data_IF_988827740988
#
_entry.id   IF_988827740988
#
_cell.length_a   1.000
_cell.length_b   1.000
_cell.length_c   1.000
_cell.angle_alpha   90.00
_cell.angle_beta   90.00
_cell.angle_gamma   90.00
#
_symmetry.space_group_name_H-M   'P 1'
#
loop_
_entity.id
_entity.type
_entity.pdbx_description
1 polymer ?
#
# COMPACT_ATOMS: atom_id res chain seq x y z
N UNK A 1 76.42 -3.76 -67.75
CA UNK A 1 75.33 -4.10 -67.37
C UNK A 1 75.23 -3.55 -65.54
N UNK A 2 73.73 -3.48 -65.58
CA UNK A 2 73.50 -2.72 -64.53
C UNK A 2 72.01 -3.40 -64.09
N UNK A 3 71.64 -4.08 -63.04
CA UNK A 3 71.06 -4.68 -62.64
C UNK A 3 70.30 -3.75 -61.71
N UNK A 4 69.05 -2.97 -61.80
CA UNK A 4 67.99 -1.96 -61.10
C UNK A 4 67.16 -2.87 -60.13
N UNK A 5 67.23 -3.28 -59.17
CA UNK A 5 66.35 -3.98 -58.01
C UNK A 5 65.12 -3.10 -57.48
N UNK A 6 63.95 -3.02 -58.26
CA UNK A 6 62.81 -2.30 -57.61
C UNK A 6 61.91 -2.81 -56.80
N UNK A 7 62.18 -2.35 -55.34
CA UNK A 7 61.58 -2.69 -53.90
C UNK A 7 59.98 -1.95 -54.44
N UNK A 8 59.27 -3.06 -54.01
CA UNK A 8 58.06 -2.93 -53.95
C UNK A 8 57.50 -3.00 -52.02
N UNK A 9 57.00 -1.57 -51.95
CA UNK A 9 56.66 -1.70 -50.60
C UNK A 9 55.15 -1.52 -50.19
N UNK A 10 54.84 -2.84 -49.39
CA UNK A 10 53.35 -2.88 -49.60
C UNK A 10 53.22 -2.24 -47.76
N UNK A 11 52.46 -0.98 -48.13
CA UNK A 11 51.66 -0.46 -46.96
C UNK A 11 50.08 -1.36 -46.31
N UNK A 12 50.46 -1.97 -45.71
CA UNK A 12 49.47 -2.82 -44.65
C UNK A 12 48.69 -1.48 -43.94
N UNK A 13 47.70 -1.07 -44.47
CA UNK A 13 46.74 -0.16 -43.67
C UNK A 13 45.79 -1.00 -42.73
N UNK A 14 46.58 -0.94 -41.19
CA UNK A 14 45.62 -1.73 -40.37
C UNK A 14 44.51 -1.11 -39.34
N UNK A 15 43.72 -1.58 -39.92
CA UNK A 15 42.09 -0.98 -39.57
C UNK A 15 41.98 -1.38 -37.99
N UNK A 16 42.42 -0.54 -37.37
CA UNK A 16 41.89 -0.60 -35.88
C UNK A 16 40.34 -0.38 -35.51
N UNK A 17 39.79 -1.51 -35.61
CA UNK A 17 38.27 -1.81 -35.54
C UNK A 17 38.37 -1.00 -33.39
N UNK A 18 37.96 0.48 -33.26
CA UNK A 18 37.42 0.78 -32.29
C UNK A 18 36.09 -0.15 -31.82
N UNK A 19 36.63 -0.95 -31.13
CA UNK A 19 35.01 -1.74 -30.47
C UNK A 19 34.86 -1.11 -28.90
N UNK A 20 34.03 0.10 -29.54
CA UNK A 20 33.10 1.42 -28.74
C UNK A 20 32.25 0.35 -27.80
N UNK A 21 33.09 -0.05 -26.40
CA UNK A 21 32.31 -0.55 -25.46
C UNK A 21 31.49 0.30 -24.69
N UNK A 22 30.25 -0.12 -25.77
CA UNK A 22 28.60 0.33 -24.76
C UNK A 22 28.44 0.87 -23.53
N UNK A 23 28.99 2.11 -23.04
CA UNK A 23 29.16 2.62 -21.70
C UNK A 23 27.83 2.17 -21.41
N UNK A 24 27.24 1.19 -20.60
CA UNK A 24 26.68 0.82 -19.71
C UNK A 24 25.27 1.91 -19.28
N UNK A 25 24.19 2.49 -19.93
CA UNK A 25 23.50 3.67 -18.97
C UNK A 25 23.62 3.10 -17.28
N UNK A 26 23.50 3.91 -16.42
CA UNK A 26 23.47 4.06 -15.09
C UNK A 26 21.68 3.17 -14.93
N UNK A 27 21.61 2.43 -13.72
CA UNK A 27 20.79 1.23 -13.56
C UNK A 27 19.48 2.91 -13.18
N UNK A 28 18.23 2.49 -13.73
CA UNK A 28 16.98 2.75 -12.91
C UNK A 28 16.50 2.69 -11.90
N UNK A 29 17.25 3.20 -10.51
CA UNK A 29 16.40 2.77 -9.33
C UNK A 29 15.18 3.09 -8.50
N UNK A 30 14.61 2.54 -8.10
CA UNK A 30 13.49 2.72 -7.35
C UNK A 30 13.46 2.18 -6.39
N UNK A 31 13.36 3.21 -5.09
CA UNK A 31 13.59 3.24 -3.66
C UNK A 31 12.22 2.64 -2.63
N UNK A 32 12.36 1.67 -1.78
CA UNK A 32 11.31 1.02 -0.91
C UNK A 32 11.44 1.99 0.43
N UNK A 33 10.60 2.54 0.91
CA UNK A 33 11.02 3.25 2.11
C UNK A 33 9.93 2.09 3.41
N UNK A 34 10.20 1.50 3.78
CA UNK A 34 9.83 0.50 4.31
C UNK A 34 9.37 -0.21 6.26
N UNK A 35 8.52 -0.27 6.35
CA UNK A 35 8.50 -0.98 8.04
C UNK A 35 8.85 -2.57 7.74
N UNK A 36 10.26 -2.59 7.76
CA UNK A 36 11.15 -4.23 8.08
C UNK A 36 10.94 -4.88 9.61
N UNK A 37 11.25 -4.20 10.12
CA UNK A 37 10.91 -5.20 11.31
C UNK A 37 10.31 -4.77 12.95
N UNK A 38 9.45 -3.95 12.45
CA UNK A 38 8.67 -3.44 13.73
C UNK A 38 6.88 -3.27 13.39
N UNK A 39 6.21 -2.84 14.11
CA UNK A 39 4.58 -2.70 14.26
C UNK A 39 3.80 -3.37 12.60
N UNK A 40 4.26 -3.09 11.45
CA UNK A 40 3.45 -3.00 10.10
C UNK A 40 4.63 -4.38 8.91
N UNK A 41 5.49 -5.07 9.52
CA UNK A 41 7.17 -5.77 9.15
C UNK A 41 5.92 -6.62 8.22
N UNK A 42 4.81 -6.96 8.47
CA UNK A 42 4.32 -8.08 8.16
C UNK A 42 3.06 -7.70 6.54
N UNK A 43 3.04 -6.62 6.94
CA UNK A 43 1.83 -5.92 6.08
C UNK A 43 2.70 -5.34 4.82
N UNK A 44 4.01 -5.01 5.61
CA UNK A 44 4.58 -4.50 4.08
C UNK A 44 5.84 -4.82 4.10
N UNK A 45 7.30 -4.22 4.50
CA UNK A 45 8.39 -5.21 4.65
C UNK A 45 8.77 -5.96 3.76
N UNK A 46 9.61 -7.41 3.90
CA UNK A 46 10.26 -7.97 3.00
C UNK A 46 9.16 -8.88 2.04
N UNK A 47 7.92 -8.63 2.23
CA UNK A 47 6.64 -9.37 1.16
C UNK A 47 6.73 -7.72 0.23
N UNK A 48 6.96 -6.58 0.54
CA UNK A 48 6.95 -5.52 -0.48
C UNK A 48 8.13 -5.33 -1.34
N UNK A 49 9.03 -5.74 -0.51
CA UNK A 49 10.69 -5.56 -1.04
C UNK A 49 10.52 -7.11 -2.54
N UNK A 50 9.98 -8.17 -1.71
CA UNK A 50 9.49 -9.08 -2.85
C UNK A 50 8.82 -8.39 -4.09
N UNK A 51 7.70 -8.19 -3.60
CA UNK A 51 6.59 -7.69 -4.78
C UNK A 51 7.22 -6.67 -5.54
N UNK A 52 8.18 -5.90 -5.11
CA UNK A 52 8.99 -5.03 -6.36
C UNK A 52 9.54 -5.85 -7.15
N UNK A 53 10.15 -6.57 -6.82
CA UNK A 53 11.39 -7.29 -7.51
C UNK A 53 10.72 -8.02 -8.44
N UNK A 54 9.89 -8.90 -7.86
CA UNK A 54 8.91 -9.47 -8.94
C UNK A 54 8.32 -8.69 -10.55
N UNK A 55 7.90 -7.13 -9.77
CA UNK A 55 7.62 -6.44 -10.94
C UNK A 55 8.78 -6.02 -11.74
N UNK A 56 10.07 -6.07 -11.59
CA UNK A 56 10.87 -5.57 -11.76
C UNK A 56 11.65 -6.50 -12.88
N UNK A 57 11.57 -8.01 -12.21
CA UNK A 57 11.99 -9.08 -13.20
C UNK A 57 10.51 -9.48 -14.17
N UNK A 58 9.20 -9.28 -14.14
CA UNK A 58 8.29 -10.09 -15.03
C UNK A 58 8.18 -8.52 -16.09
N UNK A 59 9.07 -7.68 -15.89
CA UNK A 59 9.15 -6.54 -16.66
C UNK A 59 10.42 -6.52 -17.72
N UNK A 60 10.97 -7.45 -17.28
CA UNK A 60 12.04 -7.76 -17.83
C UNK A 60 13.85 -7.21 -17.57
N UNK A 61 13.84 -6.78 -16.46
CA UNK A 61 14.49 -6.14 -16.00
C UNK A 61 15.46 -5.50 -16.03
N UNK A 62 14.93 -4.40 -17.32
CA UNK A 62 15.40 -3.44 -17.53
C UNK A 62 14.66 -2.59 -18.34
N UNK A 63 14.93 -1.32 -18.55
CA UNK A 63 13.89 0.00 -19.26
C UNK A 63 14.86 0.95 -19.76
N UNK A 64 14.31 0.99 -21.24
CA UNK A 64 15.16 2.47 -21.62
C UNK A 64 16.68 1.71 -21.69
N UNK A 65 17.46 0.64 -22.06
CA UNK A 65 18.57 0.31 -22.08
C UNK A 65 19.08 0.40 -20.40
N UNK A 66 18.44 0.38 -19.51
CA UNK A 66 18.62 1.00 -18.54
C UNK A 66 18.71 -0.82 -16.98
N UNK A 67 19.22 -1.10 -16.46
CA UNK A 67 18.92 -2.02 -15.61
C UNK A 67 18.00 -2.16 -14.19
N UNK A 68 17.17 -2.60 -13.96
CA UNK A 68 15.92 -1.54 -12.96
C UNK A 68 16.70 -2.32 -11.29
N UNK A 69 17.16 -1.61 -10.81
CA UNK A 69 17.51 -1.90 -9.30
C UNK A 69 16.63 -1.28 -8.59
N UNK A 70 15.89 -2.66 -7.32
CA UNK A 70 15.25 -2.21 -6.48
C UNK A 70 15.64 -1.86 -5.15
N UNK A 71 15.61 -1.05 -4.41
CA UNK A 71 16.63 -0.63 -3.21
C UNK A 71 15.10 -0.65 -2.07
N UNK A 72 15.67 -1.09 -1.19
CA UNK A 72 15.01 -1.01 0.01
C UNK A 72 15.72 -0.51 1.68
N UNK A 73 14.78 0.28 2.10
CA UNK A 73 15.39 0.52 3.62
C UNK A 73 14.14 0.34 4.62
N UNK A 74 14.34 0.56 5.99
CA UNK A 74 13.80 0.30 6.80
C UNK A 74 13.80 1.55 7.66
N UNK A 75 12.50 2.17 8.05
CA UNK A 75 11.95 3.01 8.22
C UNK A 75 11.92 3.34 9.88
N UNK A 76 11.86 2.05 10.38
CA UNK A 76 11.48 1.48 12.04
C UNK A 76 10.28 2.18 12.20
N UNK A 77 9.21 2.48 11.66
CA UNK A 77 7.84 3.04 11.61
C UNK A 77 7.89 4.81 12.37
N UNK A 78 9.44 5.45 12.17
CA UNK A 78 10.08 6.56 12.58
C UNK A 78 9.74 7.89 11.38
N UNK A 79 9.07 8.42 11.65
CA UNK A 79 8.88 9.64 10.20
C UNK A 79 10.17 10.49 10.59
N UNK A 80 10.89 10.62 11.27
CA UNK A 80 12.46 11.78 10.80
C UNK A 80 12.95 10.52 10.10
N UNK A 81 13.10 9.17 10.27
CA UNK A 81 14.08 8.44 10.05
C UNK A 81 13.42 8.01 8.35
N UNK A 82 11.89 8.47 8.46
CA UNK A 82 11.73 7.78 6.82
C UNK A 82 11.95 8.90 5.54
N UNK A 83 12.37 10.51 6.97
CA UNK A 83 12.17 12.07 5.58
C UNK A 83 14.05 11.81 5.49
N UNK A 84 14.99 10.98 6.27
CA UNK A 84 16.08 10.98 6.45
C UNK A 84 16.42 10.07 5.06
N UNK A 85 16.04 8.99 5.27
CA UNK A 85 15.74 8.15 4.38
C UNK A 85 15.51 8.26 2.55
N UNK A 86 14.42 8.89 2.66
CA UNK A 86 13.94 9.66 1.22
C UNK A 86 14.79 10.87 0.69
N UNK A 87 15.78 11.26 1.57
CA UNK A 87 16.65 12.19 1.36
C UNK A 87 17.64 11.81 0.38
N UNK A 88 18.62 10.50 1.47
CA UNK A 88 19.30 9.81 0.89
C UNK A 88 19.50 9.35 -0.02
N UNK A 89 18.61 8.61 -0.34
CA UNK A 89 17.76 7.67 -1.48
C UNK A 89 17.78 8.99 -2.87
N UNK A 90 17.41 10.20 -2.76
CA UNK A 90 17.03 10.75 -4.03
C UNK A 90 18.28 11.68 -4.24
N UNK A 91 19.03 12.72 -3.24
CA UNK A 91 20.14 13.68 -3.23
C UNK A 91 21.61 12.28 -3.62
N UNK A 92 21.55 10.90 -3.07
CA UNK A 92 22.81 10.24 -2.95
C UNK A 92 23.12 8.97 -4.13
N UNK A 93 22.17 8.42 -3.86
CA UNK A 93 21.50 7.29 -4.34
C UNK A 93 21.07 7.30 -5.57
N UNK A 94 20.68 8.23 -6.19
CA UNK A 94 19.85 8.35 -7.51
C UNK A 94 18.82 7.63 -8.07
N UNK A 95 17.84 7.73 -6.75
CA UNK A 95 16.38 6.91 -6.59
C UNK A 95 15.82 7.91 -7.56
N UNK A 96 15.19 7.11 -8.47
CA UNK A 96 14.58 8.36 -9.83
C UNK A 96 12.86 7.85 -9.15
N UNK A 97 11.93 6.47 -8.27
CA UNK A 97 10.98 6.64 -7.80
C UNK A 97 10.84 6.11 -6.21
N UNK A 98 10.20 6.99 -5.57
CA UNK A 98 10.31 5.99 -3.91
C UNK A 98 8.66 5.13 -4.21
N UNK A 99 8.78 3.96 -3.41
CA UNK A 99 7.63 3.55 -3.14
C UNK A 99 6.88 2.91 -2.21
N UNK A 100 5.95 2.76 -1.63
CA UNK A 100 5.33 1.95 -0.52
C UNK A 100 4.82 3.31 0.85
N UNK A 101 6.43 3.39 0.97
CA UNK A 101 6.45 4.39 2.16
C UNK A 101 5.30 4.14 3.54
N UNK A 102 5.51 2.91 4.06
CA UNK A 102 4.42 2.36 5.45
C UNK A 102 4.72 3.64 6.48
N UNK A 103 2.99 3.10 6.86
CA UNK A 103 2.31 4.16 8.13
C UNK A 103 1.94 5.72 7.37
N UNK A 104 1.35 6.39 8.03
CA UNK A 104 0.84 7.71 7.31
C UNK A 104 1.93 8.73 8.05
N UNK A 105 2.28 8.58 9.31
CA UNK A 105 2.89 9.73 9.67
C UNK A 105 4.56 9.38 8.73
N UNK A 106 5.21 8.63 8.23
CA UNK A 106 6.53 8.51 7.63
C UNK A 106 6.00 8.93 6.39
N UNK A 107 4.95 8.28 5.24
CA UNK A 107 4.70 8.50 4.29
C UNK A 107 4.71 10.46 4.31
N UNK A 108 3.72 11.17 4.89
CA UNK A 108 3.25 12.46 5.22
C UNK A 108 5.06 12.87 5.05
N UNK A 109 6.12 12.98 6.26
CA UNK A 109 7.24 13.53 5.71
C UNK A 109 8.13 12.84 4.91
N UNK A 110 8.38 11.95 4.44
CA UNK A 110 9.31 11.07 2.87
C UNK A 110 8.68 12.04 1.69
N UNK A 111 6.99 11.81 1.85
CA UNK A 111 6.71 12.47 0.43
C UNK A 111 6.77 14.14 0.50
N UNK A 112 6.93 15.10 1.83
CA UNK A 112 7.66 16.50 1.33
C UNK A 112 8.44 16.56 1.09
N UNK A 113 9.58 15.39 1.23
CA UNK A 113 11.33 15.47 0.91
C UNK A 113 11.20 15.14 -0.84
N UNK A 114 10.15 14.37 -0.87
CA UNK A 114 9.66 13.80 -2.43
C UNK A 114 9.30 14.92 -3.51
N UNK A 115 8.49 15.46 -2.84
CA UNK A 115 7.72 16.33 -3.61
C UNK A 115 8.46 17.48 -3.53
N UNK A 116 9.37 18.50 -2.55
CA UNK A 116 10.59 19.15 -3.21
C UNK A 116 11.40 18.68 -4.03
N UNK A 117 11.86 17.62 -4.44
CA UNK A 117 12.72 17.04 -5.29
C UNK A 117 12.38 17.20 -6.22
N UNK A 118 10.75 16.99 -6.74
CA UNK A 118 10.27 16.98 -8.22
C UNK A 118 9.90 14.97 -8.27
N UNK A 119 10.00 14.34 -7.33
CA UNK A 119 10.56 13.34 -7.82
C UNK A 119 8.59 12.17 -7.62
N UNK A 120 8.69 10.95 -8.51
CA UNK A 120 7.46 10.20 -8.08
C UNK A 120 6.89 9.62 -6.44
N UNK A 121 6.01 9.70 -5.86
CA UNK A 121 5.68 8.53 -5.22
C UNK A 121 4.62 7.54 -5.02
N UNK A 122 4.60 6.46 -4.75
CA UNK A 122 3.50 5.59 -4.84
C UNK A 122 3.31 5.38 -3.90
N UNK A 123 2.46 5.85 -3.10
CA UNK A 123 2.20 5.48 -1.77
C UNK A 123 1.43 3.77 -1.65
N UNK A 124 1.76 3.16 -1.23
CA UNK A 124 1.16 1.93 -1.36
C UNK A 124 0.50 1.62 0.56
N UNK A 125 1.51 1.19 1.45
CA UNK A 125 1.41 1.16 2.74
C UNK A 125 0.02 1.88 3.49
N UNK A 126 0.56 3.37 3.52
CA UNK A 126 -0.41 4.52 4.25
C UNK A 126 -1.77 4.34 3.97
N UNK A 127 -2.41 5.17 4.81
CA UNK A 127 -3.98 4.77 4.51
C UNK A 127 -4.89 6.34 4.84
N UNK A 128 -3.48 7.37 5.35
CA UNK A 128 -4.25 8.61 5.77
C UNK A 128 -5.13 9.20 5.16
N UNK A 129 -6.38 9.76 4.44
CA UNK A 129 -6.44 10.50 3.18
C UNK A 129 -5.81 11.86 2.92
N UNK A 130 -5.08 12.43 3.76
CA UNK A 130 -4.56 14.01 3.72
C UNK A 130 -3.87 13.26 2.14
N UNK A 131 -3.42 12.35 2.04
CA UNK A 131 -2.20 12.12 1.17
C UNK A 131 -2.77 12.61 -0.36
N UNK A 132 -4.15 12.38 -0.36
CA UNK A 132 -5.25 12.59 -1.34
C UNK A 132 -6.01 14.00 -1.30
N UNK A 133 -5.78 14.58 -0.46
CA UNK A 133 -6.42 16.04 -0.18
C UNK A 133 -5.36 16.93 0.47
N UNK A 134 -5.08 17.34 1.61
CA UNK A 134 -3.93 18.92 1.90
C UNK A 134 -2.34 18.09 1.41
N UNK A 135 -1.97 17.36 1.31
CA UNK A 135 -0.45 16.66 1.50
C UNK A 135 -0.79 16.11 0.03
N UNK A 136 -1.77 16.41 -0.63
CA UNK A 136 -1.70 15.56 -2.31
C UNK A 136 -0.43 16.42 -2.69
N UNK A 137 -0.27 15.79 -4.33
CA UNK A 137 1.06 16.47 -4.99
C UNK A 137 1.12 15.93 -6.90
N UNK A 138 1.50 16.70 -7.20
CA UNK A 138 1.29 16.44 -9.28
C UNK A 138 2.11 14.92 -9.15
N UNK A 139 3.24 14.89 -8.66
CA UNK A 139 4.10 13.49 -8.57
C UNK A 139 3.52 12.38 -7.63
N UNK A 140 2.74 12.62 -6.88
CA UNK A 140 2.32 11.77 -6.10
C UNK A 140 1.02 11.17 -5.96
N UNK A 141 0.82 9.60 -5.62
CA UNK A 141 -0.01 8.51 -5.70
C UNK A 141 -0.38 8.05 -4.36
N UNK A 142 -1.81 7.90 -3.91
CA UNK A 142 -2.12 6.94 -3.13
C UNK A 142 -2.65 5.53 -4.05
N UNK A 143 -2.40 5.04 -3.78
CA UNK A 143 -2.30 3.23 -4.45
C UNK A 143 -3.22 2.55 -3.66
N UNK A 144 -2.99 1.94 -3.00
CA UNK A 144 -4.31 0.66 -2.53
C UNK A 144 -5.36 1.26 -1.90
N UNK A 145 -5.23 1.76 -0.92
CA UNK A 145 -6.03 2.50 0.26
C UNK A 145 -6.46 3.58 1.06
N UNK A 146 -7.19 3.90 1.43
CA UNK A 146 -7.09 5.47 2.45
C UNK A 146 -8.19 4.79 3.56
N UNK A 147 -8.28 5.93 4.54
CA UNK A 147 -9.05 5.82 5.38
C UNK A 147 -10.61 6.11 5.65
N UNK A 148 -11.00 6.81 4.48
CA UNK A 148 -12.10 6.96 3.96
C UNK A 148 -12.96 5.60 3.26
N UNK A 149 -12.28 5.01 2.71
CA UNK A 149 -12.67 3.84 1.76
C UNK A 149 -12.76 2.69 2.54
N UNK A 150 -11.79 2.71 3.52
CA UNK A 150 -12.02 1.63 4.96
C UNK A 150 -12.80 2.35 5.38
N UNK A 151 -13.41 3.24 5.88
CA UNK A 151 -14.66 4.13 6.84
C UNK A 151 -15.95 3.51 5.88
N UNK A 152 -15.92 4.05 4.64
CA UNK A 152 -17.29 3.73 3.72
C UNK A 152 -17.87 2.72 3.27
N UNK A 153 -16.98 1.59 3.35
CA UNK A 153 -16.77 0.00 2.84
C UNK A 153 -17.14 -0.59 4.49
N UNK A 154 -16.50 -0.55 5.50
CA UNK A 154 -17.02 -1.65 6.83
C UNK A 154 -17.51 -0.78 7.23
N UNK A 155 -17.65 0.48 7.74
CA UNK A 155 -18.33 1.43 8.93
C UNK A 155 -19.98 1.33 8.30
N UNK A 156 -19.90 1.30 6.72
CA UNK A 156 -21.41 1.18 5.95
C UNK A 156 -22.73 0.27 6.13
N UNK A 157 -21.35 -0.96 6.31
CA UNK A 157 -21.88 -2.23 6.32
C UNK A 157 -22.25 -2.54 7.34
N UNK A 158 -21.47 -2.24 8.50
CA UNK A 158 -21.89 -2.73 10.03
C UNK A 158 -23.45 -1.71 10.50
N UNK A 159 -23.22 -0.27 10.29
CA UNK A 159 -24.37 0.39 10.35
C UNK A 159 -25.84 0.42 9.84
N UNK A 160 -25.74 -0.41 8.60
CA UNK A 160 -27.08 -1.15 7.79
C UNK A 160 -27.50 -2.47 8.17
N UNK A 161 -26.24 -3.19 9.02
CA UNK A 161 -26.53 -4.55 9.84
C UNK A 161 -27.17 -3.88 11.13
N UNK A 162 -27.69 -2.63 11.62
CA UNK A 162 -28.41 -2.17 12.91
C UNK A 162 -27.45 -2.51 14.26
N UNK A 163 -25.93 -2.01 13.66
CA UNK A 163 -24.72 -2.12 14.81
C UNK A 163 -24.64 -0.32 13.99
N UNK A 164 -25.52 0.70 15.14
CA UNK A 164 -26.03 1.68 15.08
C UNK A 164 -25.07 3.11 15.99
N UNK A 165 -24.89 1.91 17.30
CA UNK A 165 -23.79 3.02 18.28
C UNK A 165 -22.09 2.63 18.53
N UNK A 166 -21.24 3.35 18.09
CA UNK A 166 -19.77 3.32 18.18
C UNK A 166 -19.47 4.08 19.27
N UNK A 167 -17.80 2.94 19.56
CA UNK A 167 -17.06 3.14 20.58
C UNK A 167 -15.78 3.32 19.69
N UNK A 168 -14.53 4.19 19.61
CA UNK A 168 -13.49 3.95 18.92
C UNK A 168 -12.27 3.73 19.86
N UNK A 169 -11.32 2.87 19.73
CA UNK A 169 -10.17 2.52 20.15
C UNK A 169 -9.30 2.93 19.18
N UNK A 170 -8.27 3.85 19.33
CA UNK A 170 -8.02 4.49 18.19
C UNK A 170 -6.36 4.28 18.60
N UNK A 171 -5.17 4.37 17.92
CA UNK A 171 -3.95 4.81 17.65
C UNK A 171 -3.64 5.94 17.68
N UNK A 172 -2.85 7.23 18.49
CA UNK A 172 -2.95 8.14 18.95
C UNK A 172 -2.20 8.66 17.69
N UNK A 173 -1.59 8.46 16.63
CA UNK A 173 -1.13 9.09 15.26
C UNK A 173 -1.97 9.60 14.15
N UNK A 174 -1.67 10.19 13.07
CA UNK A 174 -2.37 10.65 12.33
C UNK A 174 -3.31 9.31 11.17
N UNK A 175 -2.39 8.25 10.99
CA UNK A 175 -3.78 7.42 10.84
C UNK A 175 -4.75 7.02 11.39
N UNK A 176 -4.68 6.70 12.68
CA UNK A 176 -5.95 6.40 13.36
C UNK A 176 -6.90 7.68 13.38
N UNK A 177 -6.45 8.65 13.98
CA UNK A 177 -6.98 9.89 13.87
C UNK A 177 -8.07 10.14 12.80
N UNK A 178 -7.40 9.79 11.58
CA UNK A 178 -8.15 10.13 10.26
C UNK A 178 -8.75 9.30 10.03
N UNK A 179 -8.62 7.71 10.57
CA UNK A 179 -9.79 6.71 10.29
C UNK A 179 -10.90 6.65 11.30
N UNK A 180 -10.46 7.40 12.49
CA UNK A 180 -11.96 7.67 13.53
C UNK A 180 -12.52 8.68 13.24
N UNK A 181 -12.20 9.80 12.45
CA UNK A 181 -12.70 10.70 12.36
C UNK A 181 -13.77 10.01 10.38
N UNK A 182 -12.79 9.84 9.76
CA UNK A 182 -13.98 9.08 8.79
C UNK A 182 -14.42 8.18 8.62
N UNK A 183 -14.58 7.31 9.96
CA UNK A 183 -15.84 6.63 10.26
C UNK A 183 -17.08 7.08 11.05
N UNK A 184 -16.35 8.26 12.19
CA UNK A 184 -17.19 9.32 12.38
C UNK A 184 -18.41 9.73 11.61
N UNK A 185 -17.85 9.95 10.52
CA UNK A 185 -18.85 10.91 9.48
C UNK A 185 -19.57 9.98 9.03
N UNK A 186 -18.78 8.88 8.43
CA UNK A 186 -19.88 7.66 7.78
C UNK A 186 -21.03 7.14 8.57
N UNK A 187 -20.63 6.42 10.21
CA UNK A 187 -21.94 6.57 11.14
C UNK A 187 -22.59 7.07 11.14
N UNK A 188 -22.38 9.31 11.70
CA UNK A 188 -23.38 10.23 12.01
C UNK A 188 -24.63 10.32 10.38
N UNK A 189 -23.47 9.85 9.58
CA UNK A 189 -23.95 10.00 8.06
C UNK A 189 -25.06 9.59 7.84
N UNK A 190 -24.88 8.19 8.34
CA UNK A 190 -25.92 7.07 7.89
C UNK A 190 -27.25 6.64 8.90
N UNK A 191 -26.80 7.86 10.34
CA UNK A 191 -27.99 7.71 11.52
C UNK A 191 -27.96 7.08 12.74
N UNK A 192 -26.66 6.39 12.97
CA UNK A 192 -25.73 6.12 13.85
C UNK A 192 -25.04 7.10 14.46
N UNK A 193 -24.42 6.81 16.12
CA UNK A 193 -24.02 7.35 17.45
C UNK A 193 -22.50 7.03 17.41
N UNK A 194 -22.06 7.90 17.80
CA UNK A 194 -20.75 7.46 18.40
C UNK A 194 -21.10 8.23 19.99
N UNK A 195 -20.58 6.94 20.75
CA UNK A 195 -20.54 7.44 22.31
C UNK A 195 -19.26 7.89 22.74
N UNK A 196 -18.24 7.79 22.07
CA UNK A 196 -16.77 8.34 22.40
C UNK A 196 -15.58 7.47 21.72
N UNK A 197 -14.50 8.31 22.56
CA UNK A 197 -13.25 7.42 22.12
C UNK A 197 -12.31 7.48 23.36
N UNK A 198 -10.79 6.42 22.84
CA UNK A 198 -10.40 6.35 23.49
C UNK A 198 -9.10 6.14 22.71
N UNK A 199 -7.74 6.79 23.39
CA UNK A 199 -6.22 6.54 22.48
C UNK A 199 -5.56 6.07 23.10
N UNK A 200 -4.34 5.27 22.05
CA UNK A 200 -3.67 4.28 22.55
C UNK A 200 -2.29 4.75 21.54
N UNK A 201 -1.18 4.48 22.35
CA UNK A 201 -0.06 4.98 21.94
C UNK A 201 0.15 3.45 20.88
N UNK A 202 1.17 3.93 19.78
CA UNK A 202 1.68 2.76 19.01
C UNK A 202 2.13 2.00 19.84
N UNK A 203 2.31 0.12 19.06
CA UNK A 203 2.88 -0.61 20.31
C UNK A 203 2.05 -1.48 21.34
N UNK A 204 0.71 -0.57 21.64
CA UNK A 204 0.42 -0.95 22.70
C UNK A 204 0.33 -2.93 22.70
N UNK A 205 1.08 -3.08 24.23
CA UNK A 205 0.78 -4.50 24.26
C UNK A 205 -0.29 -5.16 25.47
N UNK A 206 -0.54 -3.62 26.14
CA UNK A 206 -1.92 -4.32 27.19
C UNK A 206 -2.90 -3.20 26.80
N UNK A 207 -4.09 -3.97 26.30
CA UNK A 207 -5.14 -2.99 25.98
C UNK A 207 -6.56 -3.28 27.12
N UNK A 208 -6.11 -3.82 28.37
CA UNK A 208 -6.99 -3.54 29.40
C UNK A 208 -7.49 -2.35 29.71
N UNK A 209 -6.92 -1.55 29.85
CA UNK A 209 -7.38 -0.23 30.39
C UNK A 209 -8.58 0.21 29.69
N UNK A 210 -7.90 0.53 27.83
CA UNK A 210 -8.86 0.66 26.99
C UNK A 210 -10.06 0.14 27.13
N UNK A 211 -9.93 -1.39 26.91
CA UNK A 211 -11.22 -2.52 26.31
C UNK A 211 -12.37 -2.05 28.06
N UNK A 212 -11.66 -1.69 28.77
CA UNK A 212 -12.91 -1.69 30.11
C UNK A 212 -13.49 -0.59 29.36
N UNK A 213 -12.88 1.11 29.27
CA UNK A 213 -13.37 2.04 28.52
C UNK A 213 -14.35 1.63 27.53
N UNK A 214 -13.81 1.04 26.75
CA UNK A 214 -15.10 0.95 25.91
C UNK A 214 -16.12 0.12 26.02
N UNK A 215 -15.64 -1.49 26.97
CA UNK A 215 -16.96 -1.98 27.29
C UNK A 215 -17.89 -1.16 28.24
N UNK A 216 -17.56 -1.04 28.72
CA UNK A 216 -18.42 0.75 29.81
C UNK A 216 -18.88 1.49 28.89
N UNK A 217 -18.61 1.82 27.71
CA UNK A 217 -19.56 2.50 26.77
C UNK A 217 -21.15 1.96 26.02
N UNK A 218 -20.92 0.89 26.59
CA UNK A 218 -22.27 0.07 26.14
C UNK A 218 -22.53 0.20 24.75
N UNK A 219 -21.68 0.97 23.61
CA UNK A 219 -21.64 0.72 22.05
C UNK A 219 -21.88 -0.79 22.11
N UNK A 220 -22.64 -0.58 20.77
CA UNK A 220 -22.86 -1.95 19.85
C UNK A 220 -21.38 -2.16 19.30
N UNK A 221 -21.09 -1.28 18.83
CA UNK A 221 -19.32 -1.70 18.33
C UNK A 221 -18.13 -0.94 18.60
N UNK A 222 -17.58 -1.46 18.71
CA UNK A 222 -15.88 -1.06 19.29
C UNK A 222 -15.22 -0.74 17.92
N UNK A 223 -14.97 0.29 17.36
CA UNK A 223 -14.55 0.62 16.12
C UNK A 223 -12.83 0.77 15.94
N UNK A 224 -11.91 -0.15 15.95
CA UNK A 224 -10.75 -0.49 15.92
C UNK A 224 -10.15 0.52 15.10
N UNK A 225 -9.62 1.48 15.51
CA UNK A 225 -9.32 2.64 14.69
C UNK A 225 -7.24 2.62 14.85
N UNK A 226 -6.78 0.95 14.24
CA UNK A 226 -5.32 0.88 14.65
C UNK A 226 -5.63 -0.11 13.41
N UNK A 227 -4.06 -0.84 13.53
CA UNK A 227 -3.79 -1.51 12.69
C UNK A 227 -2.22 -1.92 12.93
N UNK A 228 -1.86 -3.50 11.96
CA UNK A 228 -1.18 -4.58 12.36
C UNK A 228 -1.35 -5.29 14.22
N UNK A 229 -0.21 -5.03 14.79
CA UNK A 229 0.28 -5.87 16.05
C UNK A 229 -0.52 -5.38 17.19
N UNK A 230 -1.51 -3.77 16.74
CA UNK A 230 -2.21 -3.52 17.70
C UNK A 230 -3.27 -3.73 17.53
N UNK A 231 -4.41 -3.85 16.34
CA UNK A 231 -5.35 -4.76 16.13
C UNK A 231 -5.46 -5.99 16.35
N UNK A 232 -4.32 -7.05 16.27
CA UNK A 232 -4.54 -8.18 16.47
C UNK A 232 -4.20 -8.54 18.35
N UNK A 233 -3.56 -7.49 19.20
CA UNK A 233 -3.83 -7.33 20.50
C UNK A 233 -4.82 -7.32 20.99
N UNK A 234 -5.47 -6.27 20.20
CA UNK A 234 -6.80 -5.54 20.70
C UNK A 234 -8.02 -6.51 20.49
N UNK A 235 -7.57 -6.96 19.15
CA UNK A 235 -9.23 -8.48 19.50
C UNK A 235 -8.69 -9.69 20.06
N UNK A 236 -7.59 -10.25 20.24
CA UNK A 236 -7.60 -10.84 21.39
C UNK A 236 -7.85 -10.73 22.90
N UNK A 237 -7.32 -9.56 23.34
CA UNK A 237 -7.64 -9.31 24.26
C UNK A 237 -9.07 -8.78 24.71
N UNK A 238 -9.58 -8.44 23.27
CA UNK A 238 -11.47 -8.17 23.59
C UNK A 238 -12.10 -9.52 23.91
N UNK A 239 -11.57 -10.68 22.99
CA UNK A 239 -12.26 -11.81 23.54
C UNK A 239 -11.86 -12.69 24.81
N UNK A 240 -10.74 -12.06 25.28
CA UNK A 240 -10.37 -12.80 26.03
C UNK A 240 -11.48 -12.52 27.71
N UNK A 241 -11.29 -10.79 27.45
CA UNK A 241 -12.13 -10.55 28.25
C UNK A 241 -13.93 -10.43 28.18
N UNK A 242 -14.11 -11.14 27.43
CA UNK A 242 -15.66 -11.53 27.14
C UNK A 242 -15.79 -10.68 26.59
N UNK A 243 -15.67 -9.43 25.95
CA UNK A 243 -16.59 -8.37 24.95
C UNK A 243 -17.25 -8.62 23.99
N UNK A 244 -17.10 -9.60 22.91
CA UNK A 244 -18.05 -10.10 22.49
C UNK A 244 -18.83 -10.70 22.55
N UNK A 245 -18.61 -12.01 24.06
CA UNK A 245 -19.98 -12.66 24.26
C UNK A 245 -20.76 -12.27 25.07
N UNK A 246 -20.25 -10.45 25.58
CA UNK A 246 -21.15 -9.79 26.11
C UNK A 246 -22.09 -9.15 25.22
N UNK A 247 -22.05 -9.15 23.74
CA UNK A 247 -22.98 -8.50 22.93
C UNK A 247 -22.26 -7.50 22.51
N UNK A 248 -21.12 -6.70 22.92
CA UNK A 248 -20.80 -5.97 21.75
C UNK A 248 -19.58 -6.44 20.59
N UNK A 249 -20.02 -6.28 19.87
CA UNK A 249 -19.09 -6.29 18.30
C UNK A 249 -18.08 -5.64 18.26
N UNK A 250 -16.84 -6.40 17.98
CA UNK A 250 -15.32 -5.78 17.99
C UNK A 250 -15.07 -5.55 16.11
N UNK A 251 -15.35 -4.57 15.80
CA UNK A 251 -14.98 -3.93 14.30
C UNK A 251 -13.25 -3.49 13.99
N UNK A 252 -12.87 -4.36 13.20
CA UNK A 252 -10.95 -3.95 12.63
C UNK A 252 -10.96 -2.78 11.27
N UNK A 253 -11.50 -1.46 11.48
CA UNK A 253 -11.23 -0.77 10.80
C UNK A 253 -10.62 -0.93 9.08
N UNK A 254 -9.02 -1.41 9.85
CA UNK A 254 -8.37 -2.13 9.01
C UNK A 254 -7.56 -3.41 9.25
N UNK A 255 -7.49 -4.43 8.95
CA UNK A 255 -6.81 -5.78 9.32
C UNK A 255 -6.42 -6.41 7.74
N UNK A 256 -5.55 -6.60 7.92
CA UNK A 256 -5.13 -7.91 6.62
C UNK A 256 -5.15 -9.52 7.17
N UNK A 257 -4.89 -10.04 6.07
CA UNK A 257 -5.00 -11.45 5.67
C UNK A 257 -4.15 -11.67 7.07
N UNK A 258 -3.05 -11.06 7.24
CA UNK A 258 -1.89 -11.85 8.32
C UNK A 258 -2.46 -11.34 9.85
N UNK A 259 -2.86 -10.44 9.70
CA UNK A 259 -3.49 -10.36 10.91
C UNK A 259 -4.60 -11.63 11.17
N UNK A 260 -4.99 -11.73 10.68
CA UNK A 260 -6.57 -12.93 10.47
C UNK A 260 -6.22 -14.35 10.79
N UNK A 261 -4.81 -14.64 10.13
CA UNK A 261 -4.31 -15.79 10.60
C UNK A 261 -3.19 -15.84 11.82
N UNK A 262 -2.71 -14.52 12.34
CA UNK A 262 -2.17 -14.71 13.75
C UNK A 262 -3.09 -14.25 14.71
N UNK A 263 -4.25 -14.14 14.67
CA UNK A 263 -5.96 -14.22 15.59
C UNK A 263 -5.85 -15.44 15.83
N UNK A 264 -6.34 -16.29 14.66
CA UNK A 264 -6.44 -17.54 14.35
C UNK A 264 -8.56 -17.81 14.37
N UNK A 265 -8.69 -18.02 13.39
CA UNK A 265 -10.23 -18.35 12.90
C UNK A 265 -11.67 -18.76 13.98
N UNK A 266 -10.93 -19.23 15.09
CA UNK A 266 -11.74 -19.31 16.27
C UNK A 266 -12.37 -17.96 16.77
N UNK A 267 -11.10 -16.99 16.80
CA UNK A 267 -11.52 -15.84 17.48
C UNK A 267 -11.76 -14.81 16.39
N UNK A 268 -11.42 -14.85 15.14
CA UNK A 268 -11.79 -13.83 14.44
C UNK A 268 -13.25 -14.04 13.57
N UNK A 269 -13.28 -14.96 13.73
CA UNK A 269 -14.99 -15.65 12.72
C UNK A 269 -16.19 -14.55 13.03
N UNK A 270 -15.92 -13.94 11.58
CA UNK A 270 -17.18 -13.39 11.37
C UNK A 270 -17.32 -11.42 11.68
N UNK A 271 -15.89 -11.77 11.61
CA UNK A 271 -15.27 -9.76 11.53
C UNK A 271 -15.55 -9.32 9.76
N UNK A 272 -16.12 -8.23 10.16
CA UNK A 272 -16.09 -7.31 8.65
C UNK A 272 -14.77 -6.98 8.76
N UNK A 273 -14.46 -7.19 7.20
CA UNK A 273 -13.07 -6.45 6.20
C UNK A 273 -13.10 -5.31 5.47
N UNK A 274 -12.78 -5.00 5.61
CA UNK A 274 -12.67 -4.16 3.62
C UNK A 274 -11.32 -4.02 2.92
N UNK A 275 -10.70 -4.45 2.18
CA UNK A 275 -9.96 -4.91 1.69
C UNK A 275 -9.50 -4.58 -0.19
N UNK A 276 -8.52 -4.13 -0.64
CA UNK A 276 -8.54 -4.04 -1.13
C UNK A 276 -7.94 -4.69 -2.43
N UNK A 277 -7.51 -5.83 -2.02
CA UNK A 277 -7.11 -7.48 -2.63
C UNK A 277 -6.88 -8.50 -1.72
N UNK A 278 -7.41 -9.96 -2.08
CA UNK A 278 -7.25 -10.99 -1.35
C UNK A 278 -6.85 -12.48 -2.36
N UNK A 279 -5.85 -13.05 -2.24
CA UNK A 279 -5.54 -14.06 -2.45
C UNK A 279 -6.20 -14.85 -3.60
N UNK A 280 -7.58 -15.15 -3.20
CA UNK A 280 -8.34 -15.64 -3.51
C UNK A 280 -9.53 -15.49 -4.64
N UNK A 281 -9.74 -14.12 -4.56
CA UNK A 281 -10.27 -13.44 -5.30
C UNK A 281 -10.90 -14.14 -6.98
N UNK A 282 -9.82 -14.08 -7.28
CA UNK A 282 -10.43 -14.93 -9.02
C UNK A 282 -8.74 -15.89 -9.27
N UNK A 283 -8.64 -16.17 -10.57
CA UNK A 283 -7.37 -16.87 -11.34
C UNK A 283 -6.31 -16.11 -11.10
N UNK A 284 -6.20 -14.72 -11.32
CA UNK A 284 -5.10 -14.42 -11.19
C UNK A 284 -4.40 -13.42 -10.62
N UNK A 285 -5.41 -13.26 -9.28
CA UNK A 285 -4.58 -13.13 -7.86
C UNK A 285 -4.42 -14.51 -7.06
N UNK A 286 -4.69 -15.52 -7.75
CA UNK A 286 -4.54 -16.88 -7.43
C UNK A 286 -3.10 -17.32 -7.87
N UNK A 287 -2.72 -16.91 -9.46
CA UNK A 287 -1.26 -17.41 -10.02
C UNK A 287 -0.20 -16.25 -9.76
N UNK A 288 -0.80 -15.02 -8.90
CA UNK A 288 -0.08 -13.80 -8.65
C UNK A 288 0.92 -14.56 -7.38
N UNK A 289 -0.24 -15.04 -6.41
CA UNK A 289 -0.27 -14.79 -5.20
C UNK A 289 0.72 -16.45 -4.59
N UNK A 290 0.15 -17.41 -5.57
CA UNK A 290 1.09 -18.68 -5.71
C UNK A 290 2.92 -18.29 -6.34
N UNK A 291 2.90 -17.93 -7.10
CA UNK A 291 4.70 -17.19 -7.41
C UNK A 291 4.72 -16.29 -6.01
N UNK A 292 4.38 -15.82 -5.38
CA UNK A 292 4.59 -14.47 -4.42
C UNK A 292 4.79 -15.97 -3.16
N UNK A 293 3.85 -16.51 -2.71
CA UNK A 293 4.10 -17.97 -1.68
C UNK A 293 5.70 -18.39 -1.80
N UNK A 294 5.44 -18.66 -3.38
CA UNK A 294 6.83 -19.30 -2.94
C UNK A 294 8.28 -18.90 -2.89
N UNK A 295 8.27 -17.96 -2.62
CA UNK A 295 9.05 -16.57 -2.15
C UNK A 295 9.13 -16.17 -0.76
N UNK A 296 8.03 -16.00 -0.43
CA UNK A 296 7.90 -15.42 0.81
C UNK A 296 7.12 -16.30 2.44
N UNK A 297 6.90 -17.24 1.55
CA UNK A 297 6.30 -18.66 2.37
C UNK A 297 4.90 -18.25 2.84
N UNK A 298 4.02 -17.21 2.51
CA UNK A 298 3.00 -16.65 2.92
C UNK A 298 2.01 -15.82 1.90
N UNK A 299 0.94 -15.75 2.06
CA UNK A 299 0.07 -14.79 0.62
C UNK A 299 0.33 -13.75 1.32
N UNK A 300 0.40 -12.59 0.06
CA UNK A 300 0.64 -10.90 -0.07
C UNK A 300 -0.93 -10.23 0.22
N UNK A 301 -0.61 -9.54 1.29
CA UNK A 301 -1.33 -8.76 1.40
C UNK A 301 -1.70 -7.69 0.30
N UNK A 302 -2.63 -6.74 0.78
CA UNK A 302 -3.32 -6.03 -0.55
C UNK A 302 -2.33 -4.95 -0.38
N UNK A 303 -1.71 -4.23 0.71
CA UNK A 303 -0.36 -3.85 0.14
C UNK A 303 0.64 -4.03 -0.20
N UNK A 304 1.31 -5.36 -0.23
CA UNK A 304 2.28 -5.69 -1.26
C UNK A 304 1.51 -6.66 -2.47
N UNK A 305 0.80 -6.98 -3.14
CA UNK A 305 -0.33 -6.49 -4.22
C UNK A 305 0.22 -5.56 -4.98
N UNK A 306 -0.63 -4.17 -4.16
CA UNK A 306 -0.47 -3.49 -4.34
C UNK A 306 1.02 -2.96 -4.74
N UNK A 307 1.80 -2.80 -4.44
CA UNK A 307 3.30 -2.57 -4.81
C UNK A 307 4.31 -3.41 -5.93
N UNK A 308 3.79 -4.85 -6.44
CA UNK A 308 3.70 -5.44 -7.70
C UNK A 308 3.24 -4.46 -8.78
N UNK A 309 1.74 -4.54 -8.64
CA UNK A 309 0.87 -3.49 -9.62
C UNK A 309 1.46 -1.77 -9.68
N UNK A 310 1.62 -1.51 -8.87
CA UNK A 310 2.51 0.39 -8.83
C UNK A 310 3.54 0.20 -9.25
N UNK A 311 4.59 -0.65 -9.11
CA UNK A 311 5.99 -0.50 -9.78
C UNK A 311 5.64 -1.04 -11.39
N UNK A 312 5.39 -2.16 -11.77
CA UNK A 312 4.57 -2.45 -12.96
C UNK A 312 3.92 -1.03 -13.95
N UNK A 313 3.15 -0.32 -13.15
CA UNK A 313 2.40 0.83 -13.85
C UNK A 313 3.69 2.07 -14.33
N UNK A 314 4.55 2.13 -13.21
CA UNK A 314 5.59 2.69 -13.08
C UNK A 314 6.66 2.82 -14.36
N UNK A 315 7.36 1.66 -14.53
CA UNK A 315 7.93 0.84 -15.69
C UNK A 315 7.46 0.66 -16.86
N UNK A 316 5.84 0.62 -16.93
CA UNK A 316 5.17 0.93 -18.27
C UNK A 316 4.80 1.96 -18.90
N UNK A 317 4.70 2.87 -17.38
CA UNK A 317 4.56 4.76 -18.16
C UNK A 317 6.04 4.90 -18.50
N UNK A 318 7.23 4.96 -17.61
CA UNK A 318 8.74 4.84 -17.99
C UNK A 318 8.77 4.59 -19.81
N UNK A 319 8.45 3.62 -19.89
CA UNK A 319 8.50 2.72 -21.43
C UNK A 319 7.50 3.51 -22.12
N UNK A 320 6.47 3.69 -22.38
CA UNK A 320 5.43 4.65 -22.93
C UNK A 320 5.95 6.31 -23.16
N UNK A 321 6.69 6.25 -22.22
CA UNK A 321 7.06 8.10 -22.01
C UNK A 321 8.30 8.13 -22.82
N UNK A 322 9.25 6.96 -22.86
CA UNK A 322 10.68 7.02 -23.35
C UNK A 322 11.42 7.32 -22.45
N UNK A 323 11.43 7.92 -21.38
CA UNK A 323 12.04 9.08 -20.79
C UNK A 323 11.78 8.33 -19.19
N UNK A 324 12.61 9.05 -18.01
CA UNK A 324 12.18 9.02 -16.73
C UNK A 324 12.60 10.58 -16.09
N UNK A 325 12.14 11.07 -17.02
CA UNK A 325 11.35 12.32 -16.16
C UNK A 325 10.08 12.52 -16.19
N UNK A 326 9.50 12.89 -14.40
CA UNK A 326 8.91 12.38 -13.45
C UNK A 326 7.43 13.14 -14.10
N UNK A 327 6.95 14.46 -14.79
CA UNK A 327 6.44 15.37 -14.98
C UNK A 327 5.60 14.72 -16.75
N UNK A 328 6.64 13.80 -17.48
CA UNK A 328 6.27 13.03 -18.82
C UNK A 328 5.43 11.42 -17.99
N UNK A 329 6.13 10.88 -17.38
CA UNK A 329 6.10 9.51 -16.50
C UNK A 329 4.94 9.82 -15.90
N UNK A 330 4.71 10.93 -14.81
CA UNK A 330 3.06 10.60 -14.53
C UNK A 330 1.49 11.15 -15.37
N UNK A 331 2.18 11.97 -16.30
CA UNK A 331 0.56 12.22 -17.45
C UNK A 331 0.59 10.99 -17.59
N UNK A 332 1.47 10.14 -18.18
CA UNK A 332 1.48 8.87 -18.69
C UNK A 332 0.91 7.70 -17.99
N UNK A 333 0.83 7.93 -16.67
CA UNK A 333 0.39 6.89 -15.45
C UNK A 333 -1.29 7.64 -15.41
N UNK A 334 -0.83 8.74 -15.14
CA UNK A 334 -2.55 9.51 -14.87
C UNK A 334 -3.49 8.81 -16.45
N UNK A 335 -2.82 8.92 -17.69
CA UNK A 335 -3.84 8.40 -19.04
C UNK A 335 -3.96 7.25 -19.03
N UNK A 336 -2.99 6.33 -18.61
CA UNK A 336 -3.62 5.16 -18.81
C UNK A 336 -4.02 3.61 -17.82
N UNK A 337 -5.23 3.37 -18.14
CA UNK A 337 -5.41 2.41 -17.02
C UNK A 337 -4.79 1.62 -16.80
N UNK A 338 -5.14 1.08 -15.33
CA UNK A 338 -4.60 -0.15 -15.07
C UNK A 338 -5.29 -1.21 -14.66
N UNK A 339 -4.61 -2.16 -15.47
CA UNK A 339 -5.34 -3.66 -15.79
C UNK A 339 -4.45 -4.61 -15.89
N UNK A 340 -4.58 -5.35 -14.43
CA UNK A 340 -3.37 -6.46 -13.52
C UNK A 340 -4.28 -7.22 -12.69
N UNK A 341 -3.53 -7.92 -11.77
CA UNK A 341 -4.23 -9.04 -11.13
C UNK A 341 -4.97 -8.23 -9.96
N UNK A 342 -3.96 -6.76 -9.45
CA UNK A 342 -4.78 -5.85 -8.48
C UNK A 342 -6.03 -5.50 -8.56
N UNK A 343 -6.09 -4.43 -9.82
CA UNK A 343 -7.39 -3.66 -10.09
C UNK A 343 -7.54 -4.13 -11.84
N UNK A 344 -8.87 -3.67 -12.01
CA UNK A 344 -9.56 -4.11 -13.60
C UNK A 344 -9.80 -2.57 -13.83
N UNK A 345 -9.77 -1.71 -14.77
CA UNK A 345 -9.99 -0.48 -15.18
C UNK A 345 -9.37 0.53 -14.07
N UNK A 346 -8.34 0.44 -13.02
CA UNK A 346 -8.22 1.17 -12.27
C UNK A 346 -7.40 2.50 -12.80
N UNK A 347 -7.61 3.88 -11.98
CA UNK A 347 -7.51 5.25 -12.44
C UNK A 347 -6.81 5.70 -11.40
N UNK A 348 -5.59 6.77 -11.93
CA UNK A 348 -4.88 7.76 -11.20
C UNK A 348 -5.81 9.07 -11.35
N UNK A 349 -6.39 9.55 -10.56
CA UNK A 349 -7.21 11.03 -10.44
C UNK A 349 -6.15 12.06 -10.29
N UNK A 350 -6.44 13.30 -11.04
CA UNK A 350 -5.75 14.37 -10.52
C UNK A 350 -5.41 14.51 -8.93
N UNK A 351 -6.16 13.93 -8.06
CA UNK A 351 -5.65 14.26 -6.55
C UNK A 351 -4.91 13.01 -6.09
N UNK A 352 -4.40 12.27 -7.10
CA UNK A 352 -3.66 11.34 -6.85
C UNK A 352 -4.18 9.86 -6.28
N UNK A 353 -5.41 10.04 -6.14
CA UNK A 353 -5.77 8.89 -5.66
C UNK A 353 -6.22 7.74 -7.53
N UNK A 354 -5.21 6.55 -6.86
CA UNK A 354 -5.85 5.60 -7.79
C UNK A 354 -7.02 5.01 -7.11
N UNK A 355 -8.23 4.86 -8.15
CA UNK A 355 -9.28 4.27 -7.90
C UNK A 355 -9.66 3.19 -8.48
N UNK A 356 -10.07 1.70 -7.98
CA UNK A 356 -9.96 0.93 -8.21
C UNK A 356 -11.39 0.50 -7.27
N UNK A 357 -11.73 -1.23 -7.20
CA UNK A 357 -12.48 -1.51 -6.54
C UNK A 357 -12.16 -1.90 -5.43
N UNK A 358 -13.11 -1.57 -4.45
CA UNK A 358 -13.07 -2.32 -2.93
C UNK A 358 -13.77 -3.67 -2.38
N UNK A 359 -13.44 -4.84 -1.69
CA UNK A 359 -14.03 -5.75 -1.44
C UNK A 359 -14.30 -5.70 0.51
N UNK A 360 -15.64 -6.09 0.38
CA UNK A 360 -16.06 -6.12 1.88
C UNK A 360 -15.97 -7.49 2.20
N UNK A 361 -15.40 -7.99 2.57
CA UNK A 361 -15.27 -9.85 3.37
C UNK A 361 -15.62 -9.82 4.64
N UNK A 362 -16.36 -11.03 4.79
CA UNK A 362 -16.35 -11.47 6.34
C UNK A 362 -15.45 -12.74 6.92
N UNK A 363 -15.03 -13.02 8.47
CA UNK A 363 -13.80 -13.94 8.36
C UNK A 363 -14.60 -15.54 8.57
N UNK A 364 -14.32 -16.10 8.23
CA UNK A 364 -14.67 -17.57 7.93
C UNK A 364 -15.23 -18.07 9.20
N UNK A 365 -16.26 -19.14 9.47
CA UNK A 365 -15.74 -19.86 10.64
C UNK A 365 -14.57 -20.86 10.39
N UNK A 366 -14.05 -21.83 11.54
CA UNK A 366 -12.99 -23.00 10.70
C UNK A 366 -13.95 -23.75 10.42
N UNK A 367 -14.89 -24.25 10.50
CA UNK A 367 -15.71 -25.35 9.21
C UNK A 367 -15.76 -25.05 8.22
N UNK A 368 -15.68 -23.84 8.01
CA UNK A 368 -15.87 -23.10 6.53
C UNK A 368 -14.23 -22.89 5.87
N UNK A 369 -13.23 -22.93 6.16
CA UNK A 369 -11.88 -22.76 6.01
C UNK A 369 -11.33 -24.40 5.63
N UNK A 370 -11.14 -23.92 3.90
CA UNK A 370 -10.42 -25.37 3.51
C UNK A 370 -8.72 -25.38 4.08
N UNK A 371 -8.57 -24.19 4.67
CA UNK A 371 -6.56 -24.37 4.76
C UNK A 371 -6.46 -23.12 5.36
N UNK A 372 -4.77 -22.83 5.57
CA UNK A 372 -4.09 -21.86 6.02
C UNK A 372 -4.31 -21.04 4.82
N UNK A 373 -4.89 -19.62 5.44
CA UNK A 373 -4.74 -18.37 4.76
C UNK A 373 -6.74 -18.44 3.66
N UNK A 374 -7.43 -19.43 3.72
CA UNK A 374 -8.82 -19.49 3.48
C UNK A 374 -9.41 -18.97 4.24
N UNK A 375 -9.13 -17.57 4.90
CA UNK A 375 -9.78 -16.79 5.97
C UNK A 375 -10.69 -16.01 5.19
N UNK A 376 -11.38 -15.80 4.53
CA UNK A 376 -12.34 -14.97 3.50
C UNK A 376 -13.41 -15.59 2.61
N UNK A 377 -14.87 -14.62 3.23
CA UNK A 377 -15.85 -14.92 2.27
C UNK A 377 -16.48 -13.58 1.65
N UNK A 378 -16.29 -13.34 0.64
CA UNK A 378 -16.45 -12.64 -0.21
C UNK A 378 -18.23 -12.48 -0.10
N UNK A 379 -18.52 -11.26 0.35
CA UNK A 379 -19.79 -10.05 1.01
C UNK A 379 -20.16 -9.53 -0.25
N UNK A 380 -19.70 -8.24 -1.04
CA UNK A 380 -19.72 -7.88 -2.15
C UNK A 380 -18.54 -6.91 -2.40
N UNK A 381 -18.38 -6.45 -3.91
CA UNK A 381 -17.48 -5.52 -4.59
C UNK A 381 -18.07 -4.38 -4.16
N UNK A 382 -17.17 -3.21 -3.85
CA UNK A 382 -18.01 -2.00 -4.04
C UNK A 382 -16.92 -1.37 -4.65
N UNK A 383 -17.49 -0.59 -6.45
CA UNK A 383 -17.32 -0.21 -7.12
C UNK A 383 -16.25 0.89 -6.58
N UNK A 384 -14.98 1.35 -7.00
CA UNK A 384 -14.36 2.28 -7.02
C UNK A 384 -14.75 3.89 -6.18
N UNK A 385 -15.49 4.17 -7.16
CA UNK A 385 -16.18 5.45 -7.40
C UNK A 385 -17.19 5.64 -6.46
N UNK A 386 -17.68 4.08 -5.69
CA UNK A 386 -18.69 4.10 -4.34
C UNK A 386 -17.59 4.12 -3.29
N UNK A 387 -16.05 3.77 -3.12
CA UNK A 387 -15.53 3.09 -2.16
C UNK A 387 -14.47 4.51 -1.66
N UNK A 388 -14.28 5.44 -2.43
CA UNK A 388 -13.34 6.39 -2.63
C UNK A 388 -13.67 8.13 -2.63
N UNK A 389 -13.30 8.58 -1.68
CA UNK A 389 -14.37 10.18 -1.80
C UNK A 389 -13.78 10.66 -3.16
N UNK A 390 -15.25 11.14 -3.42
CA UNK A 390 -15.47 11.83 -4.86
C UNK A 390 -14.58 13.02 -4.51
N UNK A 391 -14.52 13.97 -5.25
CA UNK A 391 -13.60 15.04 -6.52
C UNK A 391 -14.20 16.36 -5.57
N UNK A 392 -15.78 16.32 -5.96
CA UNK A 392 -16.43 17.21 -5.09
C UNK A 392 -16.22 18.13 -3.79
N UNK A 393 -15.86 16.80 -2.88
CA UNK A 393 -15.58 17.37 -1.41
C UNK A 393 -14.05 17.21 -1.36
N UNK A 394 -13.11 17.03 -2.11
CA UNK A 394 -11.43 16.92 -1.92
C UNK A 394 -11.02 18.20 -1.64
N UNK A 395 -10.26 18.62 -0.52
CA UNK A 395 -9.48 19.34 -0.46
C UNK A 395 -7.91 19.41 -0.93
N UNK A 396 -7.83 18.73 -2.00
CA UNK A 396 -6.20 18.86 -2.49
C UNK A 396 -6.41 20.07 -3.37
N UNK A 397 -5.47 20.85 -3.26
CA UNK A 397 -5.94 21.93 -4.15
C UNK A 397 -5.39 21.86 -5.63
N UNK A 398 -4.57 20.62 -6.14
CA UNK A 398 -4.96 20.51 -7.58
C UNK A 398 -6.04 19.98 -8.23
N UNK A 399 -6.95 20.14 -7.61
CA UNK A 399 -8.49 19.59 -8.16
C UNK A 399 -9.02 21.00 -8.26
N UNK A 400 -9.27 21.55 -9.48
CA UNK A 400 -10.14 22.52 -9.72
C UNK A 400 -11.42 22.35 -9.37
N UNK A 401 -12.39 23.33 -8.56
CA UNK A 401 -13.39 23.33 -8.01
C UNK A 401 -14.55 24.31 -9.17
#
# INVERSE_FOLDING_TARGET
MKRILTSVFACALAVSATSALAQSKPPLKLGGILDMSSLYADITGVGSETAAKMAAEDFGGEVLGRKIEIIAADHLNKADLAANIARDMLDNQGVEMIWDVAASATALAAGEIAKARGKIVMFNGPGSIRLTNEACGPLTVHYVFDTFGQANVTGLAAVKSGLDSWFFLTADYAFGQDLEKDTTNVVLKTGGKVLGSVRHPLNTSDFSSFLLQAQASKAKVIGLANAGGDTVNAIKQAAEFGIMKGGQKVSPLLAFVTDIDSIGLDTAQGLLLAEAFYWDVNDETRAFSKRFMERVKRVPTSVQAGVYSSVTHYLKAVKAAGTTDAAAVMKVMKETPINDMFAKNGRIREDGRMVHDMYLFEVKKPSESKGRWDDYKLLATVPGNEAFQSLEVSRCPLVKK
#
